data_IF_086099903542
#
_entry.id   IF_086099903542
#
_cell.length_a   1.000
_cell.length_b   1.000
_cell.length_c   1.000
_cell.angle_alpha   90.00
_cell.angle_beta   90.00
_cell.angle_gamma   90.00
#
_symmetry.space_group_name_H-M   'P 1'
#
loop_
_entity.id
_entity.type
_entity.pdbx_description
1 polymer ?
#
# COMPACT_ATOMS: atom_id res chain seq x y z
N UNK A 1 9.26 -7.13 -19.97
CA UNK A 1 8.57 -6.09 -18.69
C UNK A 1 7.72 -7.06 -18.27
N UNK A 2 7.67 -7.34 -17.02
CA UNK A 2 6.22 -7.89 -16.48
C UNK A 2 4.93 -6.93 -15.57
N UNK A 3 3.99 -7.01 -16.41
CA UNK A 3 3.59 -6.17 -15.40
C UNK A 3 1.92 -7.03 -14.16
N UNK A 4 2.16 -6.65 -13.54
CA UNK A 4 1.04 -7.32 -12.68
C UNK A 4 0.03 -6.37 -11.84
N UNK A 5 -1.28 -6.42 -12.08
CA UNK A 5 -2.61 -5.90 -11.98
C UNK A 5 -3.08 -5.92 -10.68
N UNK A 6 -3.63 -5.09 -9.59
CA UNK A 6 -3.86 -5.52 -8.82
C UNK A 6 -5.14 -4.44 -8.35
N UNK A 7 -6.94 -5.01 -8.57
CA UNK A 7 -7.80 -4.29 -8.67
C UNK A 7 -7.97 -3.77 -6.78
N UNK A 8 -8.53 -2.69 -6.71
CA UNK A 8 -8.94 -2.20 -5.32
C UNK A 8 -9.87 -3.22 -4.41
N UNK A 9 -10.75 -3.88 -5.44
CA UNK A 9 -12.05 -4.45 -4.64
C UNK A 9 -11.47 -5.24 -4.13
N UNK A 10 -10.47 -5.87 -5.05
CA UNK A 10 -9.57 -7.61 -4.54
C UNK A 10 -8.78 -6.64 -2.66
N UNK A 11 -8.60 -5.82 -2.46
CA UNK A 11 -7.73 -5.54 -1.27
C UNK A 11 -8.42 -5.58 0.02
N UNK A 12 -8.42 -6.62 0.86
CA UNK A 12 -9.51 -6.88 1.83
C UNK A 12 -8.77 -6.04 3.55
N UNK A 13 -7.44 -5.76 3.14
CA UNK A 13 -6.85 -5.23 4.55
C UNK A 13 -5.83 -4.36 3.93
N UNK A 14 -5.12 -3.52 4.59
CA UNK A 14 -3.88 -2.88 4.22
C UNK A 14 -3.36 -2.03 5.64
N UNK A 15 -1.87 -2.23 5.25
CA UNK A 15 -1.03 -1.69 6.42
C UNK A 15 0.40 -0.83 6.15
N UNK A 16 0.79 0.73 6.26
CA UNK A 16 1.33 1.51 5.97
C UNK A 16 2.13 1.49 7.08
N UNK A 17 3.52 1.63 7.01
CA UNK A 17 4.40 1.54 8.12
C UNK A 17 5.65 2.72 7.20
N UNK A 18 5.73 3.65 8.25
CA UNK A 18 6.26 4.94 7.63
C UNK A 18 7.71 4.79 7.79
N UNK A 19 8.65 5.08 6.94
CA UNK A 19 10.52 4.90 7.53
C UNK A 19 10.77 5.64 8.53
N UNK A 20 11.31 4.82 9.23
CA UNK A 20 12.16 5.45 10.88
C UNK A 20 13.00 6.97 10.13
N UNK A 21 13.92 7.09 11.39
CA UNK A 21 14.42 8.05 11.27
C UNK A 21 15.77 7.62 10.65
N UNK A 22 16.21 6.32 10.87
CA UNK A 22 17.34 5.26 9.95
C UNK A 22 17.13 4.70 9.26
N UNK A 23 15.40 4.19 9.09
CA UNK A 23 15.26 3.04 7.84
C UNK A 23 14.92 4.22 6.87
N UNK A 24 15.45 3.73 5.39
CA UNK A 24 15.12 4.60 4.30
C UNK A 24 14.27 4.88 3.64
N UNK A 25 13.39 3.37 3.59
CA UNK A 25 12.21 2.97 2.84
C UNK A 25 10.83 2.60 3.44
N UNK A 26 9.67 3.06 3.20
CA UNK A 26 8.75 3.18 3.87
C UNK A 26 7.70 1.56 3.01
N UNK A 27 7.24 0.74 4.52
CA UNK A 27 6.41 -0.57 3.61
C UNK A 27 5.19 0.08 3.84
N UNK A 28 4.53 -0.63 2.68
CA UNK A 28 2.78 -0.85 1.97
C UNK A 28 2.46 -2.86 2.28
N UNK A 29 1.58 -3.17 3.17
CA UNK A 29 1.51 -4.31 2.85
C UNK A 29 0.03 -4.21 2.51
N UNK A 30 -0.41 -5.26 1.69
CA UNK A 30 -1.86 -5.37 1.31
C UNK A 30 -2.32 -6.79 1.61
N UNK A 31 -3.31 -7.19 1.85
CA UNK A 31 -3.76 -8.21 2.29
C UNK A 31 -5.28 -8.79 0.82
N UNK A 32 -4.97 -9.53 0.33
CA UNK A 32 -6.34 -10.32 -0.39
C UNK A 32 -6.44 -11.48 -0.46
N UNK A 33 -7.38 -12.07 -0.85
CA UNK A 33 -7.79 -13.50 -0.70
C UNK A 33 -6.96 -14.77 -1.80
N UNK A 34 -5.80 -14.01 -2.62
CA UNK A 34 -5.12 -14.74 -3.26
C UNK A 34 -3.73 -14.35 -2.34
N UNK A 35 -3.24 -14.08 -1.08
CA UNK A 35 -2.17 -13.45 -0.42
C UNK A 35 -2.15 -12.47 -0.22
N UNK A 36 -0.77 -12.19 0.49
CA UNK A 36 -0.14 -11.03 1.17
C UNK A 36 0.92 -10.50 0.02
N UNK A 37 0.90 -8.95 -0.16
CA UNK A 37 1.80 -8.05 -1.16
C UNK A 37 2.50 -7.37 -0.26
N UNK A 38 3.67 -7.37 -0.16
CA UNK A 38 4.39 -6.25 0.64
C UNK A 38 5.16 -5.55 -0.76
N UNK A 39 5.07 -4.33 -0.59
CA UNK A 39 6.01 -3.16 -1.65
C UNK A 39 6.63 -2.33 -0.50
N UNK A 40 8.06 -2.32 -0.92
CA UNK A 40 8.86 -1.15 -0.52
C UNK A 40 8.58 0.44 -1.05
N UNK A 41 8.45 1.36 -0.53
CA UNK A 41 8.28 2.07 -0.87
C UNK A 41 9.74 3.63 -0.32
N UNK A 42 9.89 3.64 -1.79
CA UNK A 42 11.44 4.22 -1.57
C UNK A 42 10.85 5.84 -0.91
N UNK A 43 11.97 6.81 -0.39
CA UNK A 43 11.94 7.52 0.66
C UNK A 43 11.23 9.06 0.07
N UNK A 44 11.64 9.40 -1.55
CA UNK A 44 10.64 10.02 -2.25
C UNK A 44 9.15 10.02 -2.24
N UNK A 45 8.57 8.64 -1.99
CA UNK A 45 6.97 8.88 -2.05
C UNK A 45 6.64 9.17 -0.85
N UNK A 46 5.34 9.93 -0.78
CA UNK A 46 4.45 9.79 0.39
C UNK A 46 3.48 8.82 0.96
N UNK A 47 4.26 7.99 1.93
CA UNK A 47 3.20 6.89 2.20
C UNK A 47 2.16 7.38 2.90
N UNK A 48 2.02 8.29 3.24
CA UNK A 48 0.47 9.12 4.08
C UNK A 48 -0.77 9.36 2.79
N UNK A 49 0.07 10.21 1.64
CA UNK A 49 -0.83 10.07 0.64
C UNK A 49 -1.52 8.76 0.08
N UNK A 50 -0.31 7.58 -0.34
CA UNK A 50 -0.52 6.42 -0.69
C UNK A 50 -1.97 5.91 0.54
N UNK A 51 -1.61 5.51 1.40
CA UNK A 51 -2.54 5.10 2.37
C UNK A 51 -3.95 5.66 2.20
N UNK A 52 -3.80 7.17 2.40
CA UNK A 52 -5.50 7.71 2.25
C UNK A 52 -5.89 7.52 1.19
N UNK A 53 -5.11 7.30 -0.35
CA UNK A 53 -5.49 6.68 -1.59
C UNK A 53 -5.82 5.24 -2.04
N UNK A 54 -5.40 4.58 -0.43
CA UNK A 54 -6.12 3.23 -0.67
C UNK A 54 -7.36 3.34 0.34
N UNK A 55 -7.39 4.06 1.45
CA UNK A 55 -8.51 3.99 2.13
C UNK A 55 -9.76 4.39 1.50
N UNK A 56 -9.40 5.53 0.52
CA UNK A 56 -10.32 6.08 -0.39
C UNK A 56 -10.98 4.96 -1.15
N UNK A 57 -9.92 4.16 -1.72
CA UNK A 57 -10.50 3.39 -2.90
C UNK A 57 -11.29 2.14 -2.71
N UNK A 58 -10.32 1.40 -0.99
CA UNK A 58 -11.55 0.37 -0.53
C UNK A 58 -12.63 0.53 0.03
N UNK A 59 -12.71 1.59 0.87
CA UNK A 59 -13.56 2.14 1.62
C UNK A 59 -15.13 2.83 0.65
N UNK A 60 -14.51 3.32 -0.28
CA UNK A 60 -15.61 4.60 -0.71
C UNK A 60 -16.02 5.34 -0.30
N UNK A 61 -15.12 6.46 -0.76
CA UNK A 61 -16.03 7.48 0.14
C UNK A 61 -17.37 7.45 -0.37
N UNK A 62 -17.88 7.35 0.90
CA UNK A 62 -19.71 8.26 1.72
C UNK A 62 -19.46 9.76 1.19
#
# INVERSE_FOLDING_TARGET
MEVYSLPYSAINMWSSENAGKFDLDAELELWTRAGHIKIKVGKKADIRRLDMLIAHSVLGSQ
#
